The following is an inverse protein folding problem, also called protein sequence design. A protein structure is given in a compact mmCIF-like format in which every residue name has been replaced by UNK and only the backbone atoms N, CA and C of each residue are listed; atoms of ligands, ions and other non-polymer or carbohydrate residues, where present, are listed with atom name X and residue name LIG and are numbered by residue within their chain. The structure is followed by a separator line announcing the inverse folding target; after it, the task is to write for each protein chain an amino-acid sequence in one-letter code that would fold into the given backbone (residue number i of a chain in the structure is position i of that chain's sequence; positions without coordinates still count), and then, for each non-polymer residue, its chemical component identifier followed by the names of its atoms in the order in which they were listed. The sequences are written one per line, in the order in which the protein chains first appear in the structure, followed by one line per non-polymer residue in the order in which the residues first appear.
data_IF_190171828641
#
_entry.id   IF_190171828641
#
_cell.length_a   1.000
_cell.length_b   1.000
_cell.length_c   1.000
_cell.angle_alpha   90.00
_cell.angle_beta   90.00
_cell.angle_gamma   90.00
#
_symmetry.space_group_name_H-M   'P 1'
#
loop_
_entity.id
_entity.type
_entity.pdbx_description
1 polymer ?
#
# COMPACT_ATOMS: atom_id res chain seq x y z
N UNK A 1 -11.45 -15.50 5.91
CA UNK A 1 -12.50 -14.75 4.71
C UNK A 1 -11.57 -14.33 3.43
N UNK A 2 -10.13 -13.78 3.45
CA UNK A 2 -9.54 -13.33 2.76
C UNK A 2 -8.95 -13.94 1.55
N UNK A 3 -9.67 -15.37 1.81
CA UNK A 3 -9.21 -16.20 0.59
C UNK A 3 -10.08 -17.81 -0.12
N UNK A 4 -10.49 -18.36 -0.50
CA UNK A 4 -11.28 -19.65 -0.66
C UNK A 4 -10.15 -20.27 -0.59
N UNK A 5 -10.57 -21.60 0.69
CA UNK A 5 -10.46 -22.76 0.59
C UNK A 5 -10.29 -23.48 -0.39
N UNK A 6 -9.04 -24.31 -0.69
CA UNK A 6 -9.13 -25.47 -1.53
C UNK A 6 -9.79 -26.17 -2.02
N UNK A 7 -10.88 -26.51 -0.81
CA UNK A 7 -11.53 -27.77 -0.89
C UNK A 7 -13.04 -27.42 -0.76
N UNK A 8 -13.29 -26.11 -0.69
CA UNK A 8 -15.23 -25.30 -0.90
C UNK A 8 -15.44 -25.51 -2.13
N UNK A 9 -16.38 -26.56 -1.77
CA UNK A 9 -17.61 -26.73 -3.06
C UNK A 9 -18.17 -25.99 -3.72
N UNK A 10 -18.77 -26.32 -4.86
CA UNK A 10 -19.79 -25.10 -5.43
C UNK A 10 -21.18 -25.17 -4.50
N UNK A 11 -21.33 -26.92 -4.22
CA UNK A 11 -22.55 -26.53 -3.37
C UNK A 11 -22.19 -25.62 -1.87
N UNK A 12 -21.17 -25.47 -1.39
CA UNK A 12 -20.86 -24.68 -0.40
C UNK A 12 -20.51 -23.06 -0.79
N UNK A 13 -20.35 -23.17 -1.99
CA UNK A 13 -20.35 -21.56 -2.67
C UNK A 13 -21.44 -20.96 -2.52
N UNK A 14 -22.70 -21.89 -3.30
CA UNK A 14 -23.72 -21.06 -3.70
C UNK A 14 -24.90 -21.39 -2.05
N UNK A 15 -24.50 -21.85 -1.09
CA UNK A 15 -25.19 -21.05 0.37
C UNK A 15 -24.88 -19.93 0.73
N UNK A 16 -23.54 -19.37 0.25
CA UNK A 16 -23.15 -17.81 0.32
C UNK A 16 -24.19 -16.79 0.40
N UNK A 17 -23.97 -15.65 1.05
CA UNK A 17 -25.13 -14.33 0.64
C UNK A 17 -24.25 -13.96 -1.13
N UNK A 18 -25.42 -13.81 -2.22
CA UNK A 18 -25.22 -13.51 -3.00
C UNK A 18 -23.77 -12.62 -3.79
N UNK A 19 -23.86 -11.47 -2.81
CA UNK A 19 -22.40 -10.75 -3.43
C UNK A 19 -21.08 -11.75 -3.60
N UNK A 20 -21.11 -12.91 -1.93
CA UNK A 20 -19.94 -13.72 -1.62
C UNK A 20 -19.99 -14.83 -2.76
N UNK A 21 -21.04 -15.04 -3.57
CA UNK A 21 -21.19 -16.39 -4.59
C UNK A 21 -20.48 -15.93 -5.75
N UNK A 22 -20.84 -14.70 -5.92
CA UNK A 22 -19.84 -14.75 -7.50
C UNK A 22 -18.39 -14.42 -7.13
N UNK A 23 -17.62 -13.31 -6.25
CA UNK A 23 -16.53 -13.72 -5.53
C UNK A 23 -15.96 -15.27 -5.68
N UNK A 24 -16.96 -16.04 -4.98
CA UNK A 24 -16.09 -16.50 -4.49
C UNK A 24 -15.92 -18.10 -5.79
N UNK A 25 -17.17 -18.16 -6.81
CA UNK A 25 -17.16 -18.49 -7.90
C UNK A 25 -15.84 -17.92 -9.01
N UNK A 26 -15.63 -16.97 -9.39
CA UNK A 26 -14.68 -16.46 -10.10
C UNK A 26 -13.39 -17.01 -9.44
N UNK A 27 -12.83 -16.82 -8.36
CA UNK A 27 -11.73 -17.80 -7.65
C UNK A 27 -11.52 -18.67 -7.92
N UNK A 28 -12.92 -19.52 -7.38
CA UNK A 28 -12.80 -21.18 -7.99
C UNK A 28 -12.43 -21.57 -8.65
N UNK A 29 -13.19 -20.50 -10.37
CA UNK A 29 -12.86 -21.37 -11.62
C UNK A 29 -11.60 -20.55 -11.99
N UNK A 30 -11.19 -19.49 -11.54
CA UNK A 30 -9.91 -19.06 -12.08
C UNK A 30 -10.50 -17.86 -13.08
N UNK A 31 -11.84 -17.11 -12.77
CA UNK A 31 -12.22 -16.52 -13.54
C UNK A 31 -12.05 -15.01 -13.40
N UNK A 32 -11.21 -14.94 -11.99
CA UNK A 32 -10.90 -13.54 -11.52
C UNK A 32 -9.93 -12.93 -12.45
N UNK A 33 -10.11 -11.35 -12.80
CA UNK A 33 -9.70 -10.65 -13.60
C UNK A 33 -7.56 -10.69 -13.21
N UNK A 34 -7.12 -11.00 -14.00
CA UNK A 34 -5.71 -10.58 -13.05
C UNK A 34 -4.77 -9.66 -12.72
N UNK A 35 -5.67 -8.69 -13.42
CA UNK A 35 -5.33 -7.04 -12.89
C UNK A 35 -5.55 -7.13 -11.40
N UNK A 36 -6.86 -6.89 -11.86
CA UNK A 36 -7.61 -7.03 -10.44
C UNK A 36 -7.05 -7.90 -9.34
N UNK A 37 -7.06 -9.13 -10.01
CA UNK A 37 -6.53 -10.09 -8.00
C UNK A 37 -5.19 -9.41 -8.15
N UNK A 38 -3.71 -9.08 -9.18
CA UNK A 38 -2.75 -8.56 -8.38
C UNK A 38 -2.98 -7.58 -7.28
N UNK A 39 -4.20 -6.59 -7.22
CA UNK A 39 -4.01 -5.69 -6.41
C UNK A 39 -4.95 -6.02 -5.14
N UNK A 40 -5.90 -6.34 -5.52
CA UNK A 40 -6.93 -7.05 -4.76
C UNK A 40 -6.83 -7.47 -3.36
N UNK A 41 -5.93 -9.19 -3.83
CA UNK A 41 -5.30 -10.01 -2.98
C UNK A 41 -3.81 -9.69 -2.41
N UNK A 42 -3.60 -9.15 -1.86
CA UNK A 42 -2.18 -9.19 -0.93
C UNK A 42 -1.69 -9.51 0.02
N UNK A 43 -0.59 -10.04 0.05
CA UNK A 43 -0.40 -10.56 1.96
C UNK A 43 0.85 -9.47 2.35
N UNK A 44 0.18 -8.34 3.06
CA UNK A 44 0.90 -7.58 4.02
C UNK A 44 2.02 -7.85 4.86
N UNK A 45 3.52 -7.25 4.57
CA UNK A 45 4.13 -7.86 5.91
C UNK A 45 4.02 -6.59 6.71
N UNK A 46 4.70 -6.76 7.95
CA UNK A 46 4.59 -5.65 9.13
C UNK A 46 5.84 -4.54 9.21
N UNK A 47 5.96 -3.55 9.22
CA UNK A 47 6.86 -2.55 9.39
C UNK A 47 6.99 -2.40 10.97
N UNK A 48 8.18 -1.87 10.93
CA UNK A 48 8.35 -0.96 12.48
C UNK A 48 7.88 0.01 12.39
N UNK A 49 7.51 0.57 13.78
CA UNK A 49 7.08 1.60 13.87
C UNK A 49 8.04 2.67 13.78
N UNK A 50 7.70 3.59 12.66
CA UNK A 50 8.67 4.68 12.47
C UNK A 50 9.26 5.70 13.33
N UNK A 51 7.68 5.86 13.96
CA UNK A 51 8.17 7.38 15.24
C UNK A 51 8.97 6.85 16.40
N UNK A 52 9.07 5.54 16.70
CA UNK A 52 9.88 5.36 17.96
C UNK A 52 11.45 5.49 16.72
N UNK A 53 11.46 5.27 15.84
CA UNK A 53 12.80 5.50 15.14
C UNK A 53 12.88 6.85 14.78
N UNK A 54 12.16 7.72 14.44
CA UNK A 54 12.48 9.14 14.51
C UNK A 54 12.22 9.84 15.90
N UNK A 55 12.27 9.58 17.20
CA UNK A 55 12.44 9.48 18.36
C UNK A 55 13.93 8.88 18.69
N UNK A 56 14.11 8.34 18.42
CA UNK A 56 15.58 7.67 18.46
C UNK A 56 16.36 8.56 17.83
N UNK A 57 16.30 8.96 16.86
CA UNK A 57 17.53 9.60 16.13
C UNK A 57 17.24 11.20 15.84
N UNK A 58 16.12 11.44 16.73
CA UNK A 58 15.79 13.00 17.48
C UNK A 58 15.21 13.94 15.92
N UNK A 59 14.61 12.93 14.97
CA UNK A 59 14.09 13.92 14.13
C UNK A 59 12.56 13.89 14.20
N UNK A 60 11.95 14.80 13.01
CA UNK A 60 10.05 14.84 12.99
C UNK A 60 9.66 13.53 12.80
N UNK A 61 8.60 12.74 13.05
CA UNK A 61 7.66 12.33 13.11
C UNK A 61 7.35 12.16 11.54
N UNK A 62 7.48 10.62 10.74
CA UNK A 62 7.00 10.23 9.71
C UNK A 62 5.68 9.95 9.15
N UNK A 63 5.17 9.72 8.53
CA UNK A 63 3.99 8.74 7.83
C UNK A 63 4.25 7.30 7.90
N UNK A 64 3.32 6.51 8.51
CA UNK A 64 3.69 4.78 7.81
C UNK A 64 2.84 4.37 6.66
N UNK A 65 3.42 4.73 5.72
CA UNK A 65 2.87 4.37 4.41
C UNK A 65 3.59 3.56 3.65
N UNK A 66 4.02 2.43 3.63
CA UNK A 66 4.94 1.61 3.38
C UNK A 66 4.29 0.24 2.40
N UNK A 67 2.77 0.17 2.93
CA UNK A 67 2.15 -1.18 2.24
C UNK A 67 1.19 -0.32 1.53
N UNK A 68 1.11 -0.23 0.17
CA UNK A 68 0.41 0.33 -1.07
C UNK A 68 -0.86 -0.78 -1.53
N UNK A 69 -1.45 -0.46 -1.46
CA UNK A 69 -2.64 -1.36 -1.80
C UNK A 69 -3.15 -1.40 -3.46
N UNK A 70 -2.61 -0.09 -3.97
CA UNK A 70 -3.20 0.37 -5.43
C UNK A 70 -4.52 0.49 -6.11
N UNK A 71 -5.02 0.75 -4.55
CA UNK A 71 -6.71 0.96 -4.75
C UNK A 71 -6.82 2.30 -4.15
N UNK A 72 -7.72 3.00 -5.41
CA UNK A 72 -8.10 3.96 -5.20
C UNK A 72 -9.52 4.21 -4.73
N UNK A 73 -9.79 4.96 -3.73
CA UNK A 73 -11.61 4.97 -3.36
C UNK A 73 -12.19 6.51 -3.44
N UNK A 74 -13.37 6.64 -3.54
CA UNK A 74 -14.01 8.17 -3.42
C UNK A 74 -14.79 8.38 -2.32
N UNK A 75 -15.26 9.46 -1.89
CA UNK A 75 -15.73 10.04 -0.90
C UNK A 75 -17.29 9.35 -0.66
N UNK A 76 -17.81 8.77 -0.10
CA UNK A 76 -19.06 7.91 0.38
C UNK A 76 -18.87 6.61 -0.16
N UNK A 77 -17.91 5.96 -0.43
CA UNK A 77 -17.67 4.70 -1.25
C UNK A 77 -17.92 3.81 0.06
N UNK A 78 -18.43 2.62 0.19
CA UNK A 78 -19.21 1.51 1.12
C UNK A 78 -17.83 0.60 0.34
N UNK A 79 -17.34 0.66 1.24
CA UNK A 79 -16.13 -0.90 0.57
C UNK A 79 -16.26 -2.01 1.49
N UNK A 80 -16.23 -3.39 1.21
CA UNK A 80 -16.04 -4.34 1.69
C UNK A 80 -14.21 -4.61 1.72
N UNK A 81 -13.67 -5.51 3.30
CA UNK A 81 -12.30 -5.26 3.79
C UNK A 81 -12.64 -6.75 3.92
N UNK A 82 -11.85 -7.96 3.74
CA UNK A 82 -11.77 -9.37 3.98
C UNK A 82 -10.38 -9.53 4.66
N UNK A 83 -10.70 -9.16 6.25
CA UNK A 83 -9.10 -9.61 6.57
C UNK A 83 -8.86 -10.80 7.09
N UNK A 84 -7.51 -11.35 6.79
CA UNK A 84 -7.25 -12.80 6.99
C UNK A 84 -6.57 -12.79 8.65
N UNK A 85 -6.34 -13.64 9.02
CA UNK A 85 -5.69 -13.64 10.59
C UNK A 85 -4.52 -12.71 10.69
N UNK A 86 -5.07 -11.66 11.51
CA UNK A 86 -4.38 -10.64 12.66
C UNK A 86 -3.05 -11.03 13.06
N UNK A 87 -2.85 -12.38 13.63
CA UNK A 87 -1.81 -12.62 14.90
C UNK A 87 -2.54 -12.22 15.66
N UNK A 88 -3.24 -11.63 16.22
CA UNK A 88 -3.63 -10.36 17.06
C UNK A 88 -2.74 -8.71 16.93
N UNK A 89 -2.36 -8.55 15.68
CA UNK A 89 -1.60 -7.51 15.83
C UNK A 89 -2.94 -6.18 15.38
N UNK A 90 -3.01 -4.92 15.46
CA UNK A 90 -3.96 -4.49 15.34
C UNK A 90 -2.99 -3.58 13.46
N UNK A 91 -4.33 -3.74 12.87
CA UNK A 91 -4.72 -3.26 11.02
C UNK A 91 -5.29 -2.31 10.93
N UNK A 92 -5.41 -1.54 10.41
CA UNK A 92 -5.81 -0.57 9.50
C UNK A 92 -5.74 -0.42 8.17
N UNK A 93 -6.67 0.39 7.58
CA UNK A 93 -6.43 1.22 6.00
C UNK A 93 -6.02 2.94 6.43
N UNK A 94 -5.15 3.06 5.63
CA UNK A 94 -5.29 4.64 5.69
C UNK A 94 -5.49 5.24 4.50
N UNK A 95 -6.22 6.07 4.23
CA UNK A 95 -6.56 6.75 3.14
C UNK A 95 -5.68 8.07 2.67
N UNK A 96 -4.83 8.23 1.96
CA UNK A 96 -4.21 9.79 1.97
C UNK A 96 -4.86 10.01 0.49
N UNK A 97 -5.74 11.21 0.34
CA UNK A 97 -6.12 12.09 -0.79
C UNK A 97 -5.00 13.19 -0.61
N UNK A 98 -5.55 14.23 -1.92
CA UNK A 98 -4.82 15.05 -2.59
C UNK A 98 -4.67 16.39 -1.37
N UNK A 99 -5.66 16.13 -0.46
CA UNK A 99 -5.59 17.08 0.28
C UNK A 99 -4.46 17.13 1.63
N UNK A 100 -3.96 15.50 1.81
CA UNK A 100 -3.51 15.02 2.53
C UNK A 100 -1.79 14.87 1.95
N UNK A 101 -1.93 15.27 0.85
CA UNK A 101 -0.18 15.67 -0.13
C UNK A 101 -0.07 17.23 -0.67
N UNK A 102 -1.26 18.25 0.08
CA UNK A 102 -0.53 19.49 -0.60
C UNK A 102 0.50 20.07 0.47
N UNK A 103 1.36 20.96 -0.18
CA UNK A 103 2.24 21.63 0.68
C UNK A 103 2.00 22.79 0.48
N UNK A 104 1.05 23.37 0.48
CA UNK A 104 0.24 24.57 0.37
C UNK A 104 0.14 25.68 1.43
N UNK A 105 0.44 25.01 2.60
CA UNK A 105 0.86 25.80 3.94
C UNK A 105 1.48 25.28 5.18
N UNK A 106 2.87 25.83 4.93
CA UNK A 106 3.43 25.29 6.20
C UNK A 106 3.76 25.08 7.45
N UNK A 107 2.32 25.41 8.02
CA UNK A 107 1.89 24.84 9.27
C UNK A 107 0.82 23.10 9.27
N UNK A 108 0.50 22.98 8.45
CA UNK A 108 -0.08 21.85 8.10
C UNK A 108 0.49 20.66 7.36
N UNK A 109 1.60 21.03 7.01
CA UNK A 109 2.08 19.48 6.16
C UNK A 109 2.52 18.74 6.90
N UNK A 110 3.20 18.56 7.52
CA UNK A 110 3.47 17.24 8.92
C UNK A 110 2.06 16.35 8.95
N UNK A 111 1.45 17.36 9.14
CA UNK A 111 0.16 16.60 10.16
C UNK A 111 -0.90 16.31 8.73
N UNK A 112 -1.07 16.72 7.66
CA UNK A 112 -1.81 16.38 6.54
C UNK A 112 -1.08 15.09 5.71
N UNK A 113 0.19 14.91 5.63
CA UNK A 113 1.21 14.09 5.02
C UNK A 113 0.85 12.49 5.93
N UNK A 114 0.78 12.71 7.20
CA UNK A 114 0.72 12.12 8.21
C UNK A 114 -0.10 10.91 8.44
N UNK A 115 -1.35 12.50 8.13
CA UNK A 115 -2.83 11.94 9.05
C UNK A 115 -3.81 11.17 8.10
N UNK A 116 -4.01 11.65 7.08
CA UNK A 116 -4.98 10.53 6.21
C UNK A 116 -6.52 9.98 7.17
N UNK A 117 -7.48 9.82 6.45
CA UNK A 117 -8.21 8.91 7.43
C UNK A 117 -8.09 7.56 7.78
N UNK A 118 -8.04 7.57 8.92
CA UNK A 118 -7.79 6.06 9.37
C UNK A 118 -8.83 5.09 9.53
N UNK A 119 -9.10 3.76 8.87
CA UNK A 119 -10.22 2.80 9.48
C UNK A 119 -9.69 1.40 9.75
N UNK A 120 -10.15 1.22 11.01
CA UNK A 120 -9.09 -0.11 11.90
C UNK A 120 -9.83 -1.38 11.63
N UNK A 121 -9.27 -2.11 11.00
CA UNK A 121 -9.44 -3.78 10.65
C UNK A 121 -9.43 -4.57 11.55
N UNK A 122 -10.79 -5.28 11.51
CA UNK A 122 -10.68 -6.67 12.40
C UNK A 122 -10.62 -8.34 11.31
N UNK A 123 -9.97 -8.85 11.57
CA UNK A 123 -10.16 -10.35 10.68
C UNK A 123 -11.71 -10.58 10.50
N UNK A 124 -11.57 -11.24 9.38
CA UNK A 124 -13.30 -11.58 8.76
C UNK A 124 -13.79 -10.18 7.85
N UNK A 125 -14.64 -9.78 7.85
CA UNK A 125 -15.19 -8.86 7.13
C UNK A 125 -15.46 -7.65 7.33
N UNK A 126 -14.74 -6.50 6.91
CA UNK A 126 -15.52 -5.45 7.54
C UNK A 126 -15.58 -4.59 6.06
N UNK A 127 -16.80 -3.64 6.86
CA UNK A 127 -17.67 -2.52 6.02
C UNK A 127 -17.56 -1.62 6.24
N UNK A 128 -16.64 -0.54 5.37
CA UNK A 128 -16.30 0.86 5.66
C UNK A 128 -16.87 1.84 4.80
N UNK A 129 -17.52 3.02 5.04
CA UNK A 129 -17.97 4.00 4.55
C UNK A 129 -16.92 5.36 4.43
N UNK A 130 -16.40 5.43 3.31
CA UNK A 130 -15.12 6.27 3.17
C UNK A 130 -15.09 7.77 3.09
N UNK A 131 -14.64 8.03 4.00
CA UNK A 131 -14.79 9.85 4.24
C UNK A 131 -14.14 10.63 3.49
N UNK A 132 -13.13 10.53 2.97
CA UNK A 132 -12.35 11.24 1.73
C UNK A 132 -12.09 10.49 0.93
N UNK A 133 -12.02 11.08 -0.49
CA UNK A 133 -11.38 10.56 -1.84
C UNK A 133 -9.53 10.45 -1.13
N UNK A 134 -9.29 8.99 -1.79
CA UNK A 134 -8.00 9.04 -1.76
C UNK A 134 -7.27 7.54 -2.71
N UNK A 135 -6.31 7.17 -1.76
CA UNK A 135 -5.48 5.69 -2.26
C UNK A 135 -5.42 5.39 -1.03
N UNK A 136 -5.59 3.81 -0.70
CA UNK A 136 -5.43 3.04 0.45
C UNK A 136 -4.18 2.44 0.99
N UNK A 137 -3.98 2.78 2.53
CA UNK A 137 -2.64 1.85 2.27
C UNK A 137 -2.98 1.07 3.28
N UNK A 138 -2.19 -0.32 3.88
CA UNK A 138 -2.21 -0.81 4.96
C UNK A 138 -1.61 -0.50 6.43
N UNK A 139 -1.91 -0.36 7.12
CA UNK A 139 -1.13 -0.01 8.17
C UNK A 139 -1.18 -0.93 9.60
N UNK A 140 0.24 -1.92 8.98
CA UNK A 140 0.74 -2.98 9.69
C UNK A 140 1.92 -2.47 10.21
N UNK A 141 2.12 -2.17 11.83
CA UNK A 141 3.02 -2.10 12.38
C UNK A 141 3.33 -2.83 13.26
N UNK A 142 4.77 -3.62 13.85
CA UNK A 142 5.08 -4.71 14.81
C UNK A 142 6.50 -4.40 15.22
N UNK A 143 6.98 -5.13 16.34
CA UNK A 143 8.59 -5.26 16.65
C UNK A 143 8.75 -5.98 15.27
N UNK A 144 9.72 -5.89 14.96
CA UNK A 144 10.14 -6.90 14.17
C UNK A 144 11.05 -8.28 14.35
N UNK A 145 11.53 -8.15 15.75
CA UNK A 145 12.47 -9.03 16.45
C UNK A 145 11.36 -9.86 16.53
N UNK A 146 9.76 -10.08 16.95
CA UNK A 146 9.18 -10.82 16.90
C UNK A 146 8.94 -11.70 15.88
N UNK A 147 8.92 -11.64 15.00
CA UNK A 147 9.11 -12.40 13.46
C UNK A 147 7.58 -12.16 13.03
N UNK A 148 7.01 -10.82 13.01
CA UNK A 148 5.63 -10.97 12.83
C UNK A 148 5.02 -11.99 11.66
N UNK A 149 3.71 -12.39 11.09
CA UNK A 149 3.53 -12.80 9.99
C UNK A 149 2.79 -12.33 9.05
N UNK A 150 2.94 -12.74 7.75
CA UNK A 150 1.94 -11.56 7.20
C UNK A 150 1.00 -11.74 6.90
N UNK A 151 0.22 -10.79 6.52
CA UNK A 151 -1.80 -10.32 7.24
C UNK A 151 -1.82 -10.40 5.53
N UNK A 152 -2.87 -11.56 5.12
CA UNK A 152 -3.73 -11.70 3.55
C UNK A 152 -4.71 -10.28 3.99
N UNK A 153 -4.98 -9.41 3.03
CA UNK A 153 -6.04 -8.86 2.68
C UNK A 153 -6.75 -8.99 1.54
N UNK A 154 -7.64 -9.08 1.58
CA UNK A 154 -8.50 -8.95 -0.26
C UNK A 154 -9.48 -7.84 0.26
N UNK A 155 -9.47 -6.78 -0.82
CA UNK A 155 -10.40 -5.91 -1.27
C UNK A 155 -11.48 -6.00 -2.01
N UNK A 156 -12.33 -6.98 -2.64
CA UNK A 156 -13.11 -7.06 -3.29
C UNK A 156 -13.69 -6.23 -4.18
N UNK A 157 -13.56 -6.68 -5.68
CA UNK A 157 -14.31 -6.18 -6.78
C UNK A 157 -15.60 -5.15 -6.11
N UNK A 158 -15.71 -4.26 -6.59
CA UNK A 158 -16.65 -3.10 -6.49
C UNK A 158 -16.73 -2.29 -4.92
N UNK A 159 -15.47 -2.32 -4.52
CA UNK A 159 -14.85 -1.57 -3.52
C UNK A 159 -13.65 -0.96 -4.07
N UNK A 160 -13.59 0.34 -3.67
CA UNK A 160 -13.17 1.12 -4.89
C UNK A 160 -12.20 0.68 -6.47
N UNK A 161 -11.24 1.29 -6.90
CA UNK A 161 -10.86 1.26 -7.72
C UNK A 161 -9.29 0.90 -8.08
N UNK A 162 -8.87 -0.11 -8.95
CA UNK A 162 -7.55 -0.78 -8.60
C UNK A 162 -6.96 0.76 -9.92
N UNK A 163 -6.05 0.65 -9.37
CA UNK A 163 -5.00 1.51 -9.87
C UNK A 163 -3.33 1.61 -9.97
N UNK A 164 -3.11 0.34 -9.41
CA UNK A 164 -2.15 -0.07 -9.52
C UNK A 164 -1.01 0.98 -8.72
N UNK A 165 0.39 0.16 -9.05
CA UNK A 165 1.91 0.46 -8.31
C UNK A 165 2.92 -0.58 -8.99
N UNK A 166 4.06 0.23 -9.12
CA UNK A 166 5.00 -0.45 -9.59
C UNK A 166 5.87 -1.22 -8.03
N UNK A 167 6.02 -2.50 -8.14
CA UNK A 167 6.55 -3.02 -7.05
C UNK A 167 8.31 -3.35 -7.43
N UNK A 168 9.37 -3.49 -7.20
CA UNK A 168 10.38 -3.29 -7.49
C UNK A 168 10.92 -5.24 -7.15
N UNK A 169 10.32 -5.76 -5.73
CA UNK A 169 10.79 -7.01 -6.20
C UNK A 169 9.64 -7.82 -6.82
N UNK A 170 8.27 -7.63 -7.09
CA UNK A 170 7.40 -7.88 -8.06
C UNK A 170 7.44 -8.35 -9.31
N UNK A 171 8.19 -7.10 -10.18
CA UNK A 171 7.73 -6.33 -11.44
C UNK A 171 9.00 -6.45 -12.22
N UNK A 172 10.32 -5.95 -11.36
CA UNK A 172 11.75 -5.97 -11.98
C UNK A 172 11.91 -5.56 -13.19
N UNK A 173 11.32 -5.04 -13.73
CA UNK A 173 11.78 -4.49 -15.35
C UNK A 173 10.78 -3.19 -15.88
N UNK A 174 11.90 -2.48 -16.57
CA UNK A 174 11.04 -1.73 -17.21
C UNK A 174 9.69 -1.49 -18.03
N UNK A 175 9.82 -2.51 -18.58
CA UNK A 175 8.73 -2.86 -19.76
C UNK A 175 7.13 -2.79 -18.63
N UNK A 176 7.45 -3.86 -17.70
CA UNK A 176 6.34 -3.60 -16.80
C UNK A 176 5.95 -2.36 -15.75
N UNK A 177 6.97 -2.04 -15.42
CA UNK A 177 6.56 -0.42 -15.02
C UNK A 177 6.05 0.38 -15.88
N UNK A 178 6.29 0.57 -17.26
CA UNK A 178 5.75 1.46 -18.26
C UNK A 178 4.11 0.85 -18.48
N UNK A 179 4.03 -0.77 -18.56
CA UNK A 179 2.38 -0.96 -18.53
C UNK A 179 1.75 -0.94 -17.52
N UNK A 180 2.22 -0.85 -16.07
CA UNK A 180 1.54 -0.81 -15.02
C UNK A 180 1.23 1.23 -15.09
N UNK A 181 2.19 1.69 -15.36
CA UNK A 181 2.19 3.00 -15.21
C UNK A 181 0.98 3.68 -16.36
N UNK A 182 0.65 3.00 -17.44
CA UNK A 182 -0.29 3.33 -18.56
C UNK A 182 -1.76 2.81 -18.30
N UNK A 183 -1.34 1.20 -17.55
CA UNK A 183 -3.06 1.16 -17.31
C UNK A 183 -3.53 2.03 -15.61
N UNK A 184 -3.11 2.66 -15.00
CA UNK A 184 -2.52 3.49 -13.78
C UNK A 184 -3.82 4.47 -13.99
N UNK A 185 -5.07 4.98 -13.39
CA UNK A 185 -6.25 5.35 -13.44
C UNK A 185 -6.20 6.89 -12.47
N UNK A 186 -5.21 6.55 -11.85
CA UNK A 186 -5.37 7.69 -10.60
C UNK A 186 -4.30 9.01 -10.33
N UNK A 187 -4.43 9.78 -9.94
CA UNK A 187 -3.66 11.27 -9.94
C UNK A 187 -2.09 10.49 -9.33
N UNK A 188 -1.95 10.18 -8.68
CA UNK A 188 -0.88 9.25 -7.80
C UNK A 188 -0.66 7.56 -8.59
N UNK A 189 0.75 7.69 -8.69
CA UNK A 189 1.03 6.36 -9.06
C UNK A 189 2.44 5.78 -8.06
N UNK A 190 2.22 5.17 -7.42
CA UNK A 190 3.61 4.29 -6.83
C UNK A 190 4.59 3.33 -7.29
N UNK A 191 5.63 4.12 -7.11
CA UNK A 191 7.01 3.11 -7.60
C UNK A 191 7.64 2.58 -5.99
N UNK A 192 7.67 1.24 -5.49
CA UNK A 192 8.24 0.93 -4.65
C UNK A 192 9.50 0.51 -4.81
N UNK A 193 10.79 0.47 -4.23
CA UNK A 193 12.00 0.10 -4.55
C UNK A 193 12.16 -0.60 -3.22
N UNK A 194 13.48 -0.82 -2.64
CA UNK A 194 13.81 -1.99 -1.45
C UNK A 194 14.40 -0.39 -0.39
N UNK A 195 14.18 0.09 -0.21
CA UNK A 195 14.69 1.61 0.32
C UNK A 195 13.42 3.04 0.54
N UNK A 196 13.43 2.56 -0.86
CA UNK A 196 12.34 4.52 -1.29
C UNK A 196 11.14 4.19 -2.22
N UNK A 197 10.43 4.31 -1.66
CA UNK A 197 8.77 4.67 -2.28
C UNK A 197 8.74 5.98 -3.20
N UNK A 198 8.70 6.50 -3.79
CA UNK A 198 8.19 7.22 -4.80
C UNK A 198 6.68 7.29 -4.96
N UNK A 199 5.65 8.64 -4.52
CA UNK A 199 4.72 8.60 -4.66
C UNK A 199 4.30 10.36 -5.80
N UNK A 200 4.22 10.18 -6.85
CA UNK A 200 4.63 10.72 -7.71
C UNK A 200 3.36 11.79 -8.45
N UNK A 201 2.70 12.66 -9.25
CA UNK A 201 2.03 12.53 -10.30
C UNK A 201 2.18 11.72 -11.12
N UNK A 202 1.15 11.00 -11.62
CA UNK A 202 0.81 9.82 -12.99
C UNK A 202 1.15 11.01 -14.05
N UNK A 203 0.68 11.66 -14.02
CA UNK A 203 0.96 12.71 -15.61
C UNK A 203 2.53 13.23 -15.69
N UNK A 204 3.28 13.51 -14.58
CA UNK A 204 4.47 13.85 -14.65
C UNK A 204 5.48 12.81 -15.05
N UNK A 205 5.29 11.69 -14.04
CA UNK A 205 6.09 10.44 -14.52
C UNK A 205 5.60 9.77 -16.36
N UNK A 206 4.26 10.04 -16.61
CA UNK A 206 4.21 9.87 -17.92
C UNK A 206 4.95 10.53 -18.92
N UNK A 207 4.99 12.07 -18.71
CA UNK A 207 5.99 12.78 -19.13
C UNK A 207 7.75 12.87 -18.73
N UNK A 208 8.07 12.07 -17.95
CA UNK A 208 9.29 12.57 -17.75
C UNK A 208 10.23 11.36 -17.74
N UNK A 209 9.48 9.82 -17.42
CA UNK A 209 9.97 8.78 -16.66
C UNK A 209 8.92 7.51 -17.30
N UNK A 210 7.86 7.95 -18.50
CA UNK A 210 7.33 6.99 -19.33
C UNK A 210 7.54 5.56 -19.35
N UNK A 211 9.14 5.02 -20.03
CA UNK A 211 9.69 3.86 -20.39
C UNK A 211 10.95 3.21 -19.15
N UNK A 212 11.25 3.86 -18.09
CA UNK A 212 12.78 3.92 -17.19
C UNK A 212 12.28 4.22 -16.16
N UNK A 213 12.37 3.89 -15.52
CA UNK A 213 12.61 3.91 -13.35
C UNK A 213 13.09 3.33 -12.96
N UNK A 214 14.09 2.06 -13.37
CA UNK A 214 14.76 0.93 -12.70
C UNK A 214 16.11 1.98 -12.15
N UNK A 215 16.37 2.67 -13.45
CA UNK A 215 17.99 3.39 -12.65
C UNK A 215 17.67 4.23 -11.42
N UNK A 216 16.62 5.11 -11.38
CA UNK A 216 16.04 6.51 -10.45
C UNK A 216 15.92 6.00 -9.15
N UNK A 217 14.73 4.40 -9.12
CA UNK A 217 14.69 3.52 -8.29
C UNK A 217 16.10 2.90 -7.28
N UNK A 218 16.49 2.77 -8.32
CA UNK A 218 18.10 1.47 -7.40
C UNK A 218 18.98 2.81 -7.16
N UNK A 219 19.45 3.73 -7.77
CA UNK A 219 20.27 5.17 -7.29
C UNK A 219 19.32 5.52 -5.89
N UNK A 220 18.47 5.92 -5.96
CA UNK A 220 17.46 6.13 -4.35
C UNK A 220 17.58 5.28 -3.56
N UNK A 221 17.31 3.77 -3.84
CA UNK A 221 17.59 3.38 -2.81
C UNK A 221 18.99 2.57 -2.38
N UNK A 222 20.53 2.80 -3.09
CA UNK A 222 21.55 3.26 -2.45
C UNK A 222 22.00 4.37 -1.98
N UNK A 223 20.92 5.43 -1.67
CA UNK A 223 21.38 6.71 -1.32
C UNK A 223 20.21 6.35 0.06
N UNK A 224 19.41 5.62 0.59
CA UNK A 224 18.79 5.91 1.61
C UNK A 224 19.73 4.88 2.46
N UNK A 225 20.06 3.44 1.86
CA UNK A 225 21.25 2.58 2.12
C UNK A 225 22.84 3.11 3.00
N UNK A 226 23.14 4.30 2.30
CA UNK A 226 23.79 5.03 2.29
C UNK A 226 23.87 5.51 3.88
N UNK A 227 22.69 6.90 3.95
CA UNK A 227 21.89 7.30 4.79
C UNK A 227 21.88 6.31 5.76
N UNK A 228 21.25 4.97 5.43
CA UNK A 228 21.21 4.20 7.18
C UNK A 228 22.33 3.66 7.84
N UNK A 229 23.08 3.40 6.79
CA UNK A 229 24.48 3.12 7.26
C UNK A 229 25.11 3.97 7.58
N UNK A 230 25.82 5.08 7.41
CA UNK A 230 25.90 6.35 7.97
C UNK A 230 25.30 6.68 9.74
N UNK A 231 23.88 6.72 9.54
CA UNK A 231 23.80 6.39 10.84
C UNK A 231 23.38 5.84 12.07
N UNK A 232 23.81 4.28 11.56
CA UNK A 232 24.30 3.41 12.22
C UNK A 232 23.03 2.24 12.20
N UNK A 233 21.77 2.18 11.20
CA UNK A 233 21.01 1.81 11.29
C UNK A 233 21.29 0.55 10.83
N UNK A 234 22.04 0.21 9.96
CA UNK A 234 21.84 -1.65 9.19
C UNK A 234 22.66 -1.84 9.80
N UNK A 235 23.63 -1.09 10.97
CA UNK A 235 24.74 -2.95 11.85
C UNK A 235 24.49 -2.87 13.00
N UNK A 236 23.84 -1.79 13.92
CA UNK A 236 23.08 -1.74 14.97
C UNK A 236 21.85 -2.45 15.30
N UNK A 237 20.68 -2.12 14.30
CA UNK A 237 19.45 -2.59 14.23
C UNK A 237 18.69 -2.84 13.08
N UNK A 238 19.46 -3.63 12.37
CA UNK A 238 19.39 -4.64 11.05
C UNK A 238 18.10 -4.87 11.05
N UNK A 239 17.78 -5.71 11.95
CA UNK A 239 16.83 -6.85 12.27
C UNK A 239 15.55 -5.90 13.35
N UNK A 240 15.40 -4.76 13.09
CA UNK A 240 14.58 -3.91 13.87
C UNK A 240 13.78 -2.95 12.84
N UNK A 241 14.38 -2.79 12.06
CA UNK A 241 13.66 -1.59 10.83
C UNK A 241 14.02 -1.95 9.07
N UNK A 242 12.57 -1.92 8.90
CA UNK A 242 12.60 -2.06 7.19
C UNK A 242 11.43 -1.03 7.12
N UNK A 243 11.59 -0.02 7.10
CA UNK A 243 10.74 1.34 6.81
C UNK A 243 11.19 1.52 5.45
N UNK A 244 10.18 1.87 4.12
CA UNK A 244 11.02 2.74 3.47
C UNK A 244 11.03 4.16 3.48
N UNK A 245 11.62 5.00 2.93
CA UNK A 245 11.80 6.52 3.15
C UNK A 245 10.74 6.98 1.50
N UNK A 246 9.84 7.61 2.20
CA UNK A 246 8.30 8.18 1.41
C UNK A 246 8.60 9.68 0.66
N UNK A 247 9.10 9.38 -0.57
CA UNK A 247 8.84 10.31 -1.22
C UNK A 247 7.69 10.87 -2.21
N UNK A 248 6.91 12.43 -1.70
CA UNK A 248 5.69 12.44 -2.28
C UNK A 248 6.21 13.79 -3.12
N UNK A 249 5.84 14.10 -4.27
CA UNK A 249 5.79 15.05 -4.99
C UNK A 249 3.99 15.61 -5.06
N UNK A 250 4.53 17.15 -4.42
CA UNK A 250 3.12 18.19 -4.67
C UNK A 250 2.70 18.66 -5.96
N UNK A 251 1.64 18.79 -5.65
CA UNK A 251 1.33 19.59 -7.59
C UNK A 251 2.35 21.06 -7.90
N UNK A 252 2.78 21.34 -8.27
CA UNK A 252 3.62 21.97 -8.63
C UNK A 252 5.23 21.93 -8.20
N UNK A 253 5.51 21.40 -7.78
CA UNK A 253 6.93 21.08 -7.03
C UNK A 253 7.76 20.55 -8.26
N UNK A 254 8.72 20.99 -9.82
CA UNK A 254 9.02 20.35 -9.88
C UNK A 254 10.06 20.99 -10.70
#
# INVERSE_FOLDING_TARGET
CSELKPEATLEQINQLPGYFVNLATQLKNGTYDAWEKEFRIQDYQAYSDINVWADRLMTKHYSCLDNLTGIAVEANDEIIVLVGNTHGYPVALQCIGEETTSFGEEKNYVQTAASGDIYFLKEGVNKITIRNRGQLFVMYTADLQSNPTSIRIHIPLGSGQVTGYFDLQRHQTNEKYAELLSKATDKYFGVKGEKMIFYFHRSEMLKHVRTEILSAIHLWDNIVEWEQSLMGIDKMHANQFNNHLFAISPEGAY
#
